data_IF_531725348395
#
_entry.id   IF_531725348395
#
_cell.length_a   1.000
_cell.length_b   1.000
_cell.length_c   1.000
_cell.angle_alpha   90.00
_cell.angle_beta   90.00
_cell.angle_gamma   90.00
#
_symmetry.space_group_name_H-M   'P 1'
#
loop_
_entity.id
_entity.type
_entity.pdbx_description
1 polymer ?
#
# COMPACT_ATOMS: atom_id res chain seq x y z
N UNK A 1 -80.04 13.55 -26.86
CA UNK A 1 -80.47 15.12 -26.72
C UNK A 1 -79.46 15.11 -25.49
N UNK A 2 -78.46 16.58 -25.45
CA UNK A 2 -77.45 16.62 -24.93
C UNK A 2 -78.56 17.95 -23.83
N UNK A 3 -77.83 18.73 -22.87
CA UNK A 3 -76.24 19.02 -22.13
C UNK A 3 -76.23 18.66 -20.83
N UNK A 4 -74.78 18.70 -20.70
CA UNK A 4 -73.84 19.58 -20.18
C UNK A 4 -73.39 19.38 -18.44
N UNK A 5 -72.31 20.47 -18.67
CA UNK A 5 -71.82 20.64 -17.26
C UNK A 5 -70.50 19.87 -16.28
N UNK A 6 -69.19 19.72 -16.65
CA UNK A 6 -68.38 20.64 -15.97
C UNK A 6 -67.85 20.29 -14.60
N UNK A 7 -67.04 19.87 -14.64
CA UNK A 7 -66.17 19.79 -13.23
C UNK A 7 -64.38 19.14 -13.54
N UNK A 8 -63.79 20.45 -13.73
CA UNK A 8 -62.11 20.09 -13.81
C UNK A 8 -62.03 19.56 -12.46
N UNK A 9 -61.00 17.84 -12.27
CA UNK A 9 -60.35 18.28 -11.25
C UNK A 9 -58.62 18.16 -11.59
N UNK A 10 -58.30 19.34 -12.00
CA UNK A 10 -56.64 18.90 -12.24
C UNK A 10 -55.85 18.90 -11.01
N UNK A 11 -56.00 17.48 -11.26
CA UNK A 11 -54.69 16.72 -10.08
C UNK A 11 -53.39 17.29 -10.79
N UNK A 12 -52.52 18.39 -10.28
CA UNK A 12 -51.34 18.34 -10.42
C UNK A 12 -50.48 17.21 -10.67
N UNK A 13 -49.85 16.59 -11.26
CA UNK A 13 -48.64 15.47 -11.47
C UNK A 13 -47.32 16.45 -11.07
N UNK A 14 -47.28 16.09 -9.27
CA UNK A 14 -46.12 16.21 -9.19
C UNK A 14 -45.35 15.31 -9.22
N UNK A 15 -44.52 15.50 -9.94
CA UNK A 15 -43.52 14.68 -11.02
C UNK A 15 -42.23 14.68 -9.87
N UNK A 16 -42.39 14.02 -8.24
CA UNK A 16 -41.25 13.91 -7.44
C UNK A 16 -40.52 13.53 -8.15
N UNK A 17 -39.61 14.16 -8.83
CA UNK A 17 -38.36 14.08 -9.13
C UNK A 17 -37.67 14.08 -7.95
N UNK A 18 -37.75 12.85 -6.75
CA UNK A 18 -36.42 12.82 -5.97
C UNK A 18 -35.48 12.82 -6.21
N UNK A 19 -34.72 14.10 -6.71
CA UNK A 19 -33.56 13.30 -7.03
C UNK A 19 -32.66 13.33 -5.48
N UNK A 20 -32.73 11.91 -6.06
CA UNK A 20 -31.63 11.04 -4.66
C UNK A 20 -30.26 11.25 -5.19
N UNK A 21 -29.90 12.59 -4.50
CA UNK A 21 -28.77 13.29 -3.92
C UNK A 21 -27.93 12.24 -3.25
N UNK A 22 -27.01 11.17 -3.64
CA UNK A 22 -26.69 10.36 -2.27
C UNK A 22 -26.20 11.30 -1.28
N UNK A 23 -26.11 10.63 -0.31
CA UNK A 23 -25.80 11.98 0.99
C UNK A 23 -24.15 12.03 0.81
N UNK A 24 -23.40 12.80 1.31
CA UNK A 24 -22.27 13.03 0.85
C UNK A 24 -21.10 11.74 1.14
N UNK A 25 -21.45 11.39 2.59
CA UNK A 25 -21.06 10.33 2.92
C UNK A 25 -20.75 9.38 1.90
N UNK A 26 -21.85 8.69 1.14
CA UNK A 26 -22.00 6.98 0.37
C UNK A 26 -21.36 7.22 -1.00
N UNK A 27 -21.18 8.86 -1.23
CA UNK A 27 -20.03 9.25 -2.60
C UNK A 27 -18.57 8.84 -1.89
N UNK A 28 -18.72 9.29 -0.61
CA UNK A 28 -17.06 10.01 0.13
C UNK A 28 -16.69 8.24 0.03
N UNK A 29 -17.28 6.88 0.53
CA UNK A 29 -17.09 5.86 0.69
C UNK A 29 -17.37 5.04 -0.34
N UNK A 30 -17.71 5.21 -1.60
CA UNK A 30 -17.87 5.21 -3.06
C UNK A 30 -16.36 5.27 -3.40
N UNK A 31 -15.81 6.61 -3.32
CA UNK A 31 -14.69 7.20 -3.42
C UNK A 31 -13.71 6.41 -2.64
N UNK A 32 -13.70 5.92 -1.43
CA UNK A 32 -12.99 5.38 -0.29
C UNK A 32 -12.03 4.03 -1.21
N UNK A 33 -13.91 3.41 -1.08
CA UNK A 33 -13.12 1.98 -2.50
C UNK A 33 -12.65 1.82 -3.27
N UNK A 34 -12.19 2.90 -3.91
CA UNK A 34 -11.68 3.06 -5.06
C UNK A 34 -9.92 3.48 -4.61
N UNK A 35 -9.69 4.06 -3.52
CA UNK A 35 -8.71 4.73 -3.42
C UNK A 35 -7.35 3.83 -2.85
N UNK A 36 -7.57 2.33 -2.49
CA UNK A 36 -6.46 1.31 -1.92
C UNK A 36 -7.10 0.35 -2.09
N UNK A 37 -6.34 -0.23 -2.38
CA UNK A 37 -6.11 -1.97 -3.16
C UNK A 37 -6.12 -2.59 -2.00
N UNK A 38 -5.79 -2.37 -1.05
CA UNK A 38 -5.18 -3.02 0.43
C UNK A 38 -4.95 -2.12 1.57
N UNK A 39 -6.14 -2.34 2.55
CA UNK A 39 -5.94 -1.38 3.97
C UNK A 39 -5.62 -2.34 5.19
N UNK A 40 -5.11 -4.04 5.04
CA UNK A 40 -5.38 -4.98 5.86
C UNK A 40 -3.54 -5.16 6.34
N UNK A 41 -3.37 -4.51 7.17
CA UNK A 41 -2.32 -4.32 8.60
C UNK A 41 -1.84 -6.09 8.92
N UNK A 42 -0.54 -5.78 8.39
CA UNK A 42 0.32 -7.06 8.79
C UNK A 42 1.46 -6.37 9.00
N UNK A 43 2.09 -7.54 10.26
CA UNK A 43 3.23 -6.96 10.74
C UNK A 43 4.53 -7.43 10.62
N UNK A 44 5.74 -7.44 10.58
CA UNK A 44 7.46 -8.16 10.51
C UNK A 44 7.93 -8.24 11.79
N UNK A 45 8.60 -8.84 12.15
CA UNK A 45 9.61 -8.97 13.38
C UNK A 45 11.08 -8.24 12.57
N UNK A 46 11.43 -6.91 12.39
CA UNK A 46 12.36 -6.48 11.92
C UNK A 46 13.57 -6.19 12.71
N UNK A 47 14.78 -6.18 12.24
CA UNK A 47 16.08 -6.11 13.52
C UNK A 47 16.17 -4.35 13.97
N UNK A 48 16.79 -3.89 14.96
CA UNK A 48 16.64 -2.35 15.16
C UNK A 48 18.35 -1.96 13.78
N UNK A 49 18.77 -2.82 14.26
CA UNK A 49 20.75 -2.26 13.93
C UNK A 49 20.94 -3.20 13.48
N UNK A 50 21.44 -3.35 11.80
CA UNK A 50 21.91 -4.23 10.91
C UNK A 50 23.58 -3.92 10.97
N UNK A 51 23.89 -2.97 11.80
CA UNK A 51 25.06 -2.76 11.78
C UNK A 51 25.69 -3.08 13.22
N UNK A 52 25.19 -3.74 13.96
CA UNK A 52 25.67 -3.90 15.19
C UNK A 52 25.41 -5.92 15.08
N UNK A 53 26.57 -6.25 15.29
CA UNK A 53 26.37 -8.03 15.40
C UNK A 53 26.10 -8.40 16.90
N UNK A 54 26.14 -7.53 18.16
CA UNK A 54 25.50 -7.51 19.67
C UNK A 54 24.60 -7.03 19.19
N UNK A 55 23.59 -6.13 19.15
CA UNK A 55 22.46 -5.53 19.24
C UNK A 55 21.32 -6.67 18.38
N UNK A 56 20.64 -7.44 19.17
CA UNK A 56 19.80 -8.43 18.47
C UNK A 56 18.38 -8.30 18.83
N UNK A 57 18.10 -6.76 18.95
CA UNK A 57 16.87 -5.96 19.45
C UNK A 57 15.76 -6.21 18.35
N UNK A 58 14.88 -6.28 18.61
CA UNK A 58 13.66 -6.19 17.29
C UNK A 58 12.72 -5.07 17.48
N UNK A 59 12.05 -4.30 16.28
CA UNK A 59 10.83 -4.06 16.40
C UNK A 59 9.97 -4.40 15.12
N UNK A 60 8.41 -3.82 15.44
CA UNK A 60 7.57 -4.28 14.78
C UNK A 60 7.48 -3.26 13.76
N UNK A 61 7.72 -3.76 12.03
CA UNK A 61 7.66 -3.09 11.14
C UNK A 61 6.50 -3.54 10.48
N UNK A 62 5.37 -2.32 9.79
CA UNK A 62 4.29 -2.93 9.39
C UNK A 62 3.88 -2.96 7.71
N UNK A 63 3.32 -3.56 7.20
CA UNK A 63 3.47 -3.43 5.85
C UNK A 63 2.29 -3.93 5.33
N UNK A 64 1.86 -3.63 3.82
CA UNK A 64 0.33 -3.95 3.13
C UNK A 64 1.09 -5.60 2.26
N UNK A 65 -0.20 -5.88 1.95
CA UNK A 65 -0.38 -6.59 0.86
C UNK A 65 -1.44 -6.95 0.05
N UNK A 66 -1.23 -7.29 -1.23
CA UNK A 66 -2.19 -7.40 -2.30
C UNK A 66 -2.12 -8.35 -3.78
N UNK A 67 -2.38 -9.31 -3.61
CA UNK A 67 -2.38 -10.61 -4.10
C UNK A 67 -3.17 -11.03 -5.34
N UNK A 68 -4.65 -10.25 -5.20
CA UNK A 68 -5.75 -10.54 -6.24
C UNK A 68 -5.11 -10.34 -8.14
N UNK A 69 -4.20 -9.33 -8.14
CA UNK A 69 -3.87 -9.36 -9.52
C UNK A 69 -2.51 -10.89 -9.73
N UNK A 70 -2.17 -11.91 -8.92
CA UNK A 70 -0.93 -12.09 -8.52
C UNK A 70 -1.07 -13.55 -9.58
N UNK A 71 -0.29 -13.54 -10.71
CA UNK A 71 -0.38 -15.33 -11.55
C UNK A 71 0.70 -15.83 -11.10
N UNK A 72 0.22 -16.28 -10.44
CA UNK A 72 1.37 -17.92 -9.98
C UNK A 72 1.61 -18.73 -10.69
N UNK A 73 2.61 -19.18 -10.77
CA UNK A 73 3.73 -19.20 -10.20
C UNK A 73 4.55 -18.14 -10.24
N UNK A 74 4.47 -17.54 -12.01
CA UNK A 74 5.93 -16.65 -12.05
C UNK A 74 5.44 -15.18 -11.75
N UNK A 75 4.17 -14.38 -11.93
CA UNK A 75 4.14 -13.28 -11.01
C UNK A 75 5.29 -12.47 -10.61
N UNK A 76 5.22 -10.87 -11.05
CA UNK A 76 6.53 -10.55 -10.32
C UNK A 76 6.10 -9.69 -8.95
N UNK A 77 6.93 -9.62 -8.15
CA UNK A 77 6.36 -8.83 -6.58
C UNK A 77 6.93 -7.30 -7.01
N UNK A 78 6.20 -6.50 -6.90
CA UNK A 78 6.07 -5.16 -7.00
C UNK A 78 6.25 -4.51 -5.11
N UNK A 79 7.54 -4.28 -4.97
CA UNK A 79 7.94 -3.58 -3.81
C UNK A 79 7.87 -2.49 -3.38
N UNK A 80 6.89 -1.78 -2.77
CA UNK A 80 6.80 -0.28 -2.73
C UNK A 80 7.17 0.05 -1.64
N UNK A 81 8.19 1.02 -1.10
CA UNK A 81 9.38 1.64 0.04
C UNK A 81 8.34 2.86 -0.14
N UNK A 82 7.75 3.09 1.61
CA UNK A 82 7.04 3.40 2.19
C UNK A 82 8.16 5.30 2.27
N UNK A 83 7.48 6.31 1.81
CA UNK A 83 8.38 7.17 2.11
C UNK A 83 8.15 8.10 3.87
N UNK A 84 8.26 9.20 3.74
CA UNK A 84 8.40 10.27 5.71
C UNK A 84 6.81 10.38 5.43
N UNK A 85 5.95 8.97 5.89
CA UNK A 85 4.72 9.06 6.54
C UNK A 85 4.12 8.38 6.91
N UNK A 86 3.40 8.05 7.13
CA UNK A 86 2.45 6.75 7.97
C UNK A 86 1.76 5.91 6.13
N UNK A 87 2.47 5.09 6.35
CA UNK A 87 1.69 3.81 5.17
C UNK A 87 0.00 3.59 5.62
N UNK A 88 -0.79 4.16 5.13
CA UNK A 88 -2.30 3.38 5.26
C UNK A 88 -3.29 2.51 4.55
N UNK A 89 -2.28 2.31 4.07
CA UNK A 89 -2.58 1.03 2.89
C UNK A 89 -1.84 0.64 1.21
N UNK A 90 -2.28 -0.31 0.46
CA UNK A 90 -1.16 -0.06 -0.74
C UNK A 90 -2.61 1.01 -1.96
N UNK A 91 -1.69 2.20 -2.04
CA UNK A 91 -2.93 3.27 -2.75
C UNK A 91 -3.38 2.19 -4.52
N UNK A 92 -4.21 2.92 -5.05
CA UNK A 92 -4.44 2.25 -5.66
C UNK A 92 -4.34 3.61 -6.81
N UNK A 93 -3.01 3.40 -7.26
CA UNK A 93 -2.12 4.19 -8.09
C UNK A 93 -1.55 3.47 -9.29
N UNK A 94 -1.09 4.22 -10.13
CA UNK A 94 -0.34 3.67 -11.09
C UNK A 94 0.67 2.26 -11.05
N UNK A 95 1.12 1.89 -9.99
CA UNK A 95 1.29 0.59 -9.59
C UNK A 95 0.58 -0.51 -9.62
N UNK A 96 -0.67 0.17 -8.82
CA UNK A 96 -1.97 -0.52 -9.41
C UNK A 96 -2.27 -1.15 -10.55
N UNK A 97 -2.29 -0.38 -11.58
CA UNK A 97 -2.67 -0.39 -12.97
C UNK A 97 -1.31 -1.36 -13.59
N UNK A 98 -0.04 -1.07 -12.96
CA UNK A 98 1.45 -2.01 -13.45
C UNK A 98 0.66 -3.48 -13.06
N UNK A 99 0.62 -3.38 -11.78
CA UNK A 99 0.61 -4.99 -11.47
C UNK A 99 -0.53 -5.71 -11.93
N UNK A 100 -1.79 -5.03 -12.10
CA UNK A 100 -2.94 -5.80 -12.98
C UNK A 100 -2.40 -5.96 -14.56
N UNK A 101 -1.65 -5.42 -15.11
CA UNK A 101 -1.23 -5.23 -16.12
C UNK A 101 -0.15 -6.59 -16.63
N UNK A 102 0.70 -7.15 -15.44
CA UNK A 102 1.77 -8.01 -15.52
C UNK A 102 1.79 -9.18 -14.79
N UNK A 103 0.50 -9.05 -13.89
CA UNK A 103 0.06 -10.11 -13.24
C UNK A 103 0.74 -10.09 -11.61
N UNK A 104 0.80 -9.18 -10.99
CA UNK A 104 2.10 -8.63 -10.20
C UNK A 104 1.79 -8.87 -8.96
N UNK A 105 2.17 -9.49 -7.74
CA UNK A 105 1.42 -9.24 -6.57
C UNK A 105 2.02 -7.57 -6.30
N UNK A 106 1.36 -6.91 -4.87
CA UNK A 106 1.62 -5.94 -4.54
C UNK A 106 1.78 -5.90 -3.28
N UNK A 107 3.43 -5.38 -2.87
CA UNK A 107 3.72 -5.35 -1.10
C UNK A 107 4.00 -4.22 -0.74
N UNK A 108 3.97 -3.25 0.19
CA UNK A 108 3.91 -2.02 0.47
C UNK A 108 5.02 -1.76 1.70
N UNK A 109 6.12 -1.62 1.90
CA UNK A 109 6.89 -1.67 3.82
C UNK A 109 6.47 -0.32 4.03
N UNK A 110 6.31 -0.36 5.35
CA UNK A 110 6.39 1.23 5.76
C UNK A 110 7.94 1.50 6.38
N UNK A 111 8.23 2.87 6.37
CA UNK A 111 9.37 3.33 6.56
C UNK A 111 9.88 3.28 7.90
N UNK A 112 10.90 2.68 8.51
CA UNK A 112 11.34 2.80 10.01
C UNK A 112 11.23 4.15 10.59
N UNK A 113 10.44 4.22 11.93
CA UNK A 113 10.62 5.53 12.43
C UNK A 113 8.93 6.56 11.60
N UNK A 114 8.44 6.03 10.87
CA UNK A 114 7.07 6.65 10.39
C UNK A 114 6.06 5.44 10.21
N UNK A 115 4.64 6.87 10.84
CA UNK A 115 3.59 5.15 11.24
C UNK A 115 3.75 5.04 12.39
N UNK A 116 3.23 3.57 12.27
CA UNK A 116 3.37 2.82 13.07
C UNK A 116 4.50 2.10 13.55
N UNK A 117 5.53 2.22 12.26
CA UNK A 117 6.74 1.41 12.50
C UNK A 117 8.21 1.95 13.20
N UNK A 118 7.59 2.73 14.21
CA UNK A 118 8.80 2.97 15.27
C UNK A 118 9.13 2.14 16.46
N UNK A 119 10.51 2.39 16.55
CA UNK A 119 11.10 1.08 17.38
C UNK A 119 11.26 1.91 18.81
N UNK A 120 10.82 3.01 19.08
CA UNK A 120 10.88 3.86 20.23
C UNK A 120 9.64 4.34 20.40
N UNK A 121 9.17 5.03 21.46
CA UNK A 121 7.85 5.72 22.07
C UNK A 121 8.66 7.14 21.95
N UNK A 122 9.87 7.50 21.84
CA UNK A 122 10.75 8.72 21.75
C UNK A 122 11.57 8.76 21.20
N UNK A 123 11.64 10.14 20.43
CA UNK A 123 12.92 10.97 19.86
C UNK A 123 13.89 11.39 19.77
N UNK A 124 14.20 10.86 20.73
CA UNK A 124 15.43 11.33 21.44
C UNK A 124 16.78 11.25 20.47
N UNK A 125 17.83 12.34 20.40
CA UNK A 125 19.06 12.06 19.52
C UNK A 125 19.74 10.36 19.69
N UNK A 126 19.65 9.66 20.99
CA UNK A 126 20.23 8.54 21.09
C UNK A 126 19.08 7.45 20.39
N UNK A 127 17.75 7.81 20.62
CA UNK A 127 16.90 6.68 19.51
C UNK A 127 16.60 7.32 18.04
N UNK A 128 17.01 8.09 17.94
CA UNK A 128 17.22 8.42 16.23
C UNK A 128 18.41 8.00 15.67
N UNK A 129 19.35 7.67 16.15
CA UNK A 129 20.55 6.98 15.54
C UNK A 129 20.10 5.73 14.36
N UNK A 130 19.49 5.03 14.71
CA UNK A 130 18.95 3.97 13.74
C UNK A 130 18.00 4.79 12.80
N UNK A 131 17.87 5.50 12.88
CA UNK A 131 17.35 6.33 11.58
C UNK A 131 17.91 6.57 10.43
N UNK A 132 18.33 5.36 9.49
CA UNK A 132 19.11 6.57 8.21
C UNK A 132 18.76 5.40 7.21
N UNK A 133 19.28 6.11 6.24
CA UNK A 133 18.95 5.58 4.80
C UNK A 133 19.58 3.79 4.97
N UNK A 134 20.46 4.18 5.17
CA UNK A 134 21.95 2.56 5.03
C UNK A 134 20.75 1.52 5.71
N UNK A 135 20.31 1.96 6.97
CA UNK A 135 19.48 0.66 7.73
C UNK A 135 18.46 0.39 7.17
N UNK A 136 17.23 1.94 6.37
CA UNK A 136 16.20 1.18 6.07
C UNK A 136 16.37 0.33 4.86
N UNK A 137 17.72 0.63 3.70
CA UNK A 137 17.84 -0.47 2.83
C UNK A 137 18.15 -1.76 3.04
N UNK A 138 18.38 -2.42 4.62
CA UNK A 138 19.22 -3.02 5.07
C UNK A 138 17.25 -3.62 5.73
N UNK A 139 16.15 -3.35 6.32
CA UNK A 139 15.26 -3.21 6.34
C UNK A 139 14.59 -4.26 5.12
N UNK A 140 14.33 -3.60 3.85
CA UNK A 140 14.24 -3.95 2.56
C UNK A 140 14.64 -5.00 2.39
N UNK A 141 15.61 -5.17 2.63
CA UNK A 141 16.73 -6.81 2.32
C UNK A 141 16.03 -7.50 3.01
N UNK A 142 16.06 -7.59 4.39
CA UNK A 142 15.96 -8.48 5.59
C UNK A 142 14.42 -8.73 5.29
N UNK A 143 13.26 -7.71 5.00
CA UNK A 143 11.96 -7.75 4.78
C UNK A 143 11.77 -9.00 3.33
N UNK A 144 12.16 -8.65 2.53
CA UNK A 144 12.64 -9.59 1.21
C UNK A 144 12.96 -10.62 1.48
N UNK A 145 13.60 -11.53 1.90
CA UNK A 145 13.80 -12.62 3.12
C UNK A 145 12.79 -13.05 3.45
N UNK A 146 12.72 -12.18 4.32
CA UNK A 146 11.07 -13.29 5.47
C UNK A 146 10.09 -13.43 4.22
N UNK A 147 10.10 -12.01 3.37
CA UNK A 147 8.44 -12.74 2.25
C UNK A 147 8.27 -14.24 1.31
N UNK A 148 9.82 -14.03 1.09
CA UNK A 148 10.77 -14.70 0.36
C UNK A 148 10.16 -16.65 0.98
N UNK A 149 10.55 -16.64 2.30
CA UNK A 149 10.28 -17.70 3.19
C UNK A 149 9.42 -17.84 3.80
N UNK A 150 8.98 -16.75 3.37
CA UNK A 150 6.91 -17.26 4.17
C UNK A 150 6.06 -17.67 2.78
N UNK A 151 6.38 -17.21 2.13
CA UNK A 151 5.22 -17.95 0.77
C UNK A 151 6.03 -18.85 -0.26
N UNK A 152 7.21 -19.40 -0.26
CA UNK A 152 7.70 -20.15 -0.53
C UNK A 152 8.31 -19.40 -2.06
N UNK A 153 8.71 -18.17 -2.24
CA UNK A 153 8.38 -17.61 -3.52
C UNK A 153 10.06 -16.92 -3.80
N UNK A 154 10.59 -18.42 -3.51
CA UNK A 154 12.04 -17.91 -3.34
C UNK A 154 12.48 -17.83 -4.93
N UNK A 155 12.16 -18.07 -5.90
CA UNK A 155 12.72 -17.41 -7.39
C UNK A 155 11.68 -16.66 -7.87
N UNK A 156 10.92 -15.91 -7.41
CA UNK A 156 10.24 -14.79 -7.68
C UNK A 156 10.81 -13.52 -7.92
N UNK A 157 10.38 -12.91 -9.33
CA UNK A 157 11.65 -11.18 -9.78
C UNK A 157 10.87 -10.35 -8.99
N UNK A 158 11.58 -9.36 -8.11
CA UNK A 158 11.22 -8.65 -7.68
C UNK A 158 11.16 -7.47 -8.28
N UNK A 159 10.35 -6.25 -8.66
CA UNK A 159 10.81 -5.45 -8.76
C UNK A 159 10.56 -4.04 -7.99
N UNK A 160 11.54 -3.05 -7.40
CA UNK A 160 11.13 -2.29 -6.34
C UNK A 160 10.48 -0.96 -7.34
N UNK A 161 9.48 -0.54 -6.91
CA UNK A 161 8.61 0.32 -7.46
C UNK A 161 8.50 1.55 -6.72
N UNK A 162 9.80 2.57 -6.76
CA UNK A 162 9.65 4.10 -6.01
C UNK A 162 11.43 4.74 -6.42
N UNK A 163 11.28 5.36 -6.57
CA UNK A 163 12.25 6.58 -6.60
C UNK A 163 13.35 6.43 -6.08
N UNK A 164 13.89 5.79 -5.14
CA UNK A 164 15.23 5.22 -4.25
C UNK A 164 15.74 4.26 -5.25
N UNK A 165 15.05 3.62 -6.54
CA UNK A 165 15.56 2.55 -7.67
C UNK A 165 17.23 3.42 -8.06
N UNK A 166 17.12 4.71 -8.15
CA UNK A 166 18.52 5.82 -8.82
C UNK A 166 19.29 5.77 -7.54
N UNK A 167 19.09 5.64 -6.25
CA UNK A 167 19.71 5.98 -5.32
C UNK A 167 20.04 4.71 -4.77
N UNK A 168 19.56 3.50 -4.92
CA UNK A 168 20.17 2.23 -4.88
C UNK A 168 21.16 1.88 -6.20
N UNK A 169 20.98 2.43 -7.44
CA UNK A 169 21.81 2.34 -8.20
C UNK A 169 22.84 2.93 -8.51
N UNK A 170 23.08 4.27 -7.65
CA UNK A 170 23.97 5.05 -7.46
C UNK A 170 24.64 4.40 -6.14
N UNK A 171 24.74 3.78 -5.03
CA UNK A 171 25.27 3.12 -3.99
C UNK A 171 25.73 1.36 -4.33
N UNK A 172 25.34 1.23 -5.61
CA UNK A 172 25.56 -0.28 -5.76
C UNK A 172 25.45 -1.07 -5.42
N UNK A 173 23.97 -1.10 -4.94
CA UNK A 173 23.49 -2.48 -4.05
C UNK A 173 22.50 -3.12 -4.99
N UNK A 174 22.70 -2.72 -5.97
CA UNK A 174 22.38 -3.42 -7.06
C UNK A 174 21.68 -5.34 -7.04
N UNK A 175 22.47 -5.87 -6.74
CA UNK A 175 22.72 -7.14 -6.26
C UNK A 175 21.57 -7.82 -5.02
N UNK A 176 21.25 -6.83 -4.37
CA UNK A 176 19.97 -7.44 -3.59
C UNK A 176 18.79 -7.36 -3.90
N UNK A 177 18.61 -6.74 -5.15
CA UNK A 177 17.35 -6.08 -5.72
C UNK A 177 16.90 -6.38 -7.23
N UNK A 178 17.61 -6.61 -7.94
CA UNK A 178 17.30 -7.22 -9.64
C UNK A 178 17.84 -8.35 -9.64
N UNK A 179 17.25 -9.57 -10.25
CA UNK A 179 18.02 -10.29 -10.88
C UNK A 179 17.95 -9.97 -12.68
N UNK A 180 19.19 -9.88 -12.91
CA UNK A 180 19.39 -9.71 -14.37
C UNK A 180 18.72 -10.87 -15.73
N UNK A 181 17.82 -10.20 -16.25
CA UNK A 181 16.86 -10.65 -17.25
C UNK A 181 17.74 -10.97 -18.26
#
# INVERSE_FOLDING_TARGET
>A
MKPACSLLFLFLCFSCVFCFIPPRTLLLDKLSEGRFLSTDVIWFNQTLDHFSPYDHRQFRQRYYEFLDYFRAPDGPIFLVIGGEATCNGIVNDYIGVLAKKFGAAVVSLEHRYYGESTPFDTFSTENLKYLSSKQALFDLAVFRQYYQASFGFFLLPWVMTVTLEIWLKTKNYRHFFVKRF
#
